data_IF_654483860890
#
_entry.id   IF_654483860890
#
_cell.length_a   1.000
_cell.length_b   1.000
_cell.length_c   1.000
_cell.angle_alpha   90.00
_cell.angle_beta   90.00
_cell.angle_gamma   90.00
#
_symmetry.space_group_name_H-M   'P 1'
#
loop_
_entity.id
_entity.type
_entity.pdbx_description
1 polymer ?
#
# COMPACT_ATOMS: atom_id res chain seq x y z
N UNK A 1 -2.96 -17.46 -12.11
CA UNK A 1 -3.09 -16.41 -13.40
C UNK A 1 -2.89 -17.70 -14.70
N UNK A 2 -1.86 -18.35 -14.26
CA UNK A 2 -1.66 -19.09 -15.46
C UNK A 2 -2.78 -20.34 -15.74
N UNK A 3 -3.22 -20.88 -14.44
CA UNK A 3 -4.03 -22.01 -14.92
C UNK A 3 -5.56 -21.04 -15.39
N UNK A 4 -6.06 -19.78 -15.19
CA UNK A 4 -7.16 -19.31 -15.85
C UNK A 4 -6.85 -18.77 -16.71
N UNK A 5 -5.65 -18.88 -17.69
CA UNK A 5 -5.20 -18.19 -19.11
C UNK A 5 -5.30 -16.66 -18.97
N UNK A 6 -5.29 -15.98 -17.84
CA UNK A 6 -5.72 -14.84 -17.88
C UNK A 6 -4.05 -13.99 -18.48
N UNK A 7 -5.11 -12.69 -19.46
CA UNK A 7 -4.44 -12.20 -20.51
C UNK A 7 -3.57 -10.80 -19.93
N UNK A 8 -4.65 -10.09 -18.55
CA UNK A 8 -4.89 -8.45 -18.45
C UNK A 8 -5.08 -9.20 -16.65
N UNK A 9 -4.06 -8.08 -16.26
CA UNK A 9 -4.67 -7.54 -14.65
C UNK A 9 -5.41 -5.85 -14.42
N UNK A 10 -6.66 -5.89 -14.49
CA UNK A 10 -7.37 -4.87 -13.75
C UNK A 10 -6.91 -4.65 -12.06
N UNK A 11 -6.10 -3.48 -11.78
CA UNK A 11 -6.11 -3.43 -9.99
C UNK A 11 -6.31 -1.94 -9.24
N UNK A 12 -6.72 -1.33 -8.50
CA UNK A 12 -7.03 -0.49 -8.02
C UNK A 12 -5.30 0.23 -7.54
N UNK A 13 -5.52 1.24 -7.85
CA UNK A 13 -3.83 1.83 -6.78
C UNK A 13 -4.39 2.35 -5.41
N UNK A 14 -4.55 1.25 -4.46
CA UNK A 14 -5.14 1.01 -3.08
C UNK A 14 -3.40 1.80 -2.19
N UNK A 15 -2.17 1.14 -2.81
CA UNK A 15 -1.50 1.66 -2.08
C UNK A 15 -0.80 0.53 -0.88
N UNK A 16 -1.58 0.00 -0.78
CA UNK A 16 -1.22 -1.09 0.86
C UNK A 16 -0.36 -2.09 0.15
N UNK A 17 0.32 -3.13 1.01
CA UNK A 17 1.63 -3.75 0.57
C UNK A 17 0.67 -5.37 0.51
N UNK A 18 -0.38 -5.57 1.35
CA UNK A 18 -1.12 -6.35 1.18
C UNK A 18 -1.83 -7.31 -0.32
N UNK A 19 -2.13 -6.15 -1.09
CA UNK A 19 -2.41 -6.62 -2.21
C UNK A 19 -1.48 -6.44 -3.42
N UNK A 20 -0.37 -6.67 -3.04
CA UNK A 20 0.94 -6.50 -4.12
C UNK A 20 1.55 -7.46 -4.61
N UNK A 21 0.71 -8.67 -4.77
CA UNK A 21 1.37 -10.34 -5.13
C UNK A 21 0.51 -10.38 -6.15
N UNK A 22 -0.18 -10.11 -6.75
CA UNK A 22 -0.98 -10.32 -8.07
C UNK A 22 -0.24 -9.28 -8.66
N UNK A 23 0.26 -8.11 -8.33
CA UNK A 23 0.84 -7.08 -9.18
C UNK A 23 2.33 -7.55 -9.88
N UNK A 24 3.62 -8.70 -8.66
CA UNK A 24 4.02 -8.84 -9.06
C UNK A 24 4.23 -10.38 -9.65
N UNK A 25 3.37 -11.01 -9.06
CA UNK A 25 2.63 -12.10 -10.50
C UNK A 25 2.40 -11.41 -11.76
N UNK A 26 1.82 -10.35 -12.05
CA UNK A 26 1.53 -10.33 -13.61
C UNK A 26 3.08 -9.52 -13.75
N UNK A 27 4.05 -8.83 -13.42
CA UNK A 27 5.58 -8.65 -13.93
C UNK A 27 6.00 -10.05 -14.24
N UNK A 28 5.98 -10.89 -13.39
CA UNK A 28 6.67 -11.88 -13.40
C UNK A 28 6.44 -13.04 -14.83
N UNK A 29 4.98 -12.46 -15.08
CA UNK A 29 4.46 -13.23 -16.34
C UNK A 29 4.45 -12.19 -17.65
N UNK A 30 5.22 -11.24 -17.21
CA UNK A 30 4.71 -9.71 -18.48
C UNK A 30 3.39 -9.61 -18.74
N UNK A 31 2.26 -9.94 -17.77
CA UNK A 31 1.11 -9.63 -18.16
C UNK A 31 0.66 -8.13 -18.08
N UNK A 32 0.25 -7.53 -18.93
CA UNK A 32 -0.72 -6.10 -18.70
C UNK A 32 -1.56 -5.69 -17.61
N UNK A 33 -0.96 -4.93 -16.87
CA UNK A 33 -1.86 -4.01 -15.41
C UNK A 33 -2.21 -2.78 -16.36
N UNK A 34 -3.46 -2.70 -15.66
CA UNK A 34 -4.42 -2.00 -16.28
C UNK A 34 -4.57 -1.39 -14.41
N UNK A 35 -4.19 -0.17 -14.38
CA UNK A 35 -4.38 0.51 -12.85
C UNK A 35 -5.51 1.88 -12.91
N UNK A 36 -6.28 1.62 -12.08
CA UNK A 36 -7.52 2.39 -11.73
C UNK A 36 -6.76 3.39 -11.13
N UNK A 37 -7.01 4.69 -11.33
CA UNK A 37 -6.59 6.04 -10.33
C UNK A 37 -6.87 5.78 -9.17
N UNK A 38 -6.14 6.43 -8.08
CA UNK A 38 -6.72 7.11 -7.20
C UNK A 38 -7.97 8.10 -6.76
N UNK A 39 -9.24 7.91 -6.95
CA UNK A 39 -10.27 9.30 -7.04
C UNK A 39 -9.07 10.26 -5.75
N UNK A 40 -9.84 11.90 -6.49
CA UNK A 40 -9.62 12.71 -5.81
C UNK A 40 -10.33 12.56 -4.15
N UNK A 41 -9.54 12.88 -2.92
CA UNK A 41 -10.77 13.23 -1.71
C UNK A 41 -10.40 14.34 -1.21
N UNK A 42 -11.11 14.44 -0.60
CA UNK A 42 -11.25 15.81 0.27
C UNK A 42 -10.36 15.42 1.64
N UNK A 43 -9.53 16.69 1.73
CA UNK A 43 -8.28 16.76 3.03
C UNK A 43 -7.26 15.94 2.51
N UNK A 44 -6.22 16.18 3.66
CA UNK A 44 -5.12 15.42 3.43
C UNK A 44 -4.71 14.22 3.99
N UNK A 45 -4.67 13.80 2.78
CA UNK A 45 -3.71 11.86 3.32
C UNK A 45 -2.49 12.19 4.41
N UNK A 46 -2.35 10.91 5.43
CA UNK A 46 -1.20 10.74 6.23
C UNK A 46 -0.77 9.87 5.56
N UNK A 47 0.56 9.54 5.21
CA UNK A 47 1.28 8.76 4.90
C UNK A 47 2.31 7.62 5.56
N UNK A 48 2.01 7.55 6.65
CA UNK A 48 2.83 7.07 7.83
C UNK A 48 1.57 6.74 8.97
N UNK A 49 1.93 5.50 9.79
CA UNK A 49 1.29 5.11 11.29
C UNK A 49 1.58 6.19 11.90
N UNK A 50 3.05 6.92 12.16
CA UNK A 50 3.52 7.91 13.03
C UNK A 50 2.88 9.31 12.93
N UNK A 51 2.70 9.66 11.67
CA UNK A 51 1.81 10.83 11.24
C UNK A 51 0.80 10.73 11.78
N UNK A 52 -0.07 9.61 11.60
CA UNK A 52 -1.58 9.65 12.48
C UNK A 52 -1.52 9.89 14.02
N UNK A 53 -0.30 9.47 14.53
CA UNK A 53 -0.09 8.98 16.33
C UNK A 53 0.05 10.13 16.36
N UNK A 54 0.28 10.87 15.71
CA UNK A 54 1.20 12.52 15.75
C UNK A 54 -0.12 13.33 16.40
N UNK A 55 -1.25 13.50 14.97
CA UNK A 55 -2.05 13.59 14.99
C UNK A 55 -3.35 13.46 16.01
N UNK A 56 -3.37 12.44 16.30
CA UNK A 56 -4.10 11.73 17.58
C UNK A 56 -3.86 12.62 18.73
N UNK A 57 -2.92 13.46 18.53
CA UNK A 57 -2.04 13.55 19.83
C UNK A 57 -0.86 12.46 20.64
N UNK A 58 -0.65 10.92 20.14
CA UNK A 58 -0.39 10.52 20.85
C UNK A 58 1.14 10.23 20.28
N UNK A 59 2.05 11.18 21.67
CA UNK A 59 3.27 11.20 21.16
C UNK A 59 3.80 9.47 21.80
N UNK A 60 4.28 9.36 20.73
CA UNK A 60 5.31 7.78 21.13
C UNK A 60 6.38 8.44 21.97
N UNK A 61 5.79 8.01 23.26
CA UNK A 61 6.99 8.10 24.45
C UNK A 61 8.27 7.03 24.16
N UNK A 62 9.44 7.75 23.73
CA UNK A 62 10.67 7.26 23.37
C UNK A 62 11.11 6.87 24.54
N UNK A 63 10.77 5.45 24.94
CA UNK A 63 11.42 4.86 25.77
C UNK A 63 12.37 4.17 25.80
N UNK A 64 13.82 5.46 25.51
CA UNK A 64 15.34 4.63 25.12
C UNK A 64 15.47 3.92 26.51
N UNK A 65 15.24 2.59 25.87
CA UNK A 65 16.08 1.25 27.47
C UNK A 65 17.36 1.97 27.53
N UNK A 66 17.88 2.49 28.42
CA UNK A 66 19.45 3.16 28.86
C UNK A 66 19.58 1.67 29.24
N UNK A 67 19.86 0.09 28.49
CA UNK A 67 20.88 -0.60 29.39
C UNK A 67 22.08 0.18 29.88
N UNK A 68 22.48 0.25 30.90
CA UNK A 68 23.67 0.22 31.65
C UNK A 68 24.01 -1.05 32.11
#
# INVERSE_FOLDING_TARGET
MRDHGITHVLAKNAGGSAARAKLDAARALRLPVIMAARPALPGAALDSVDAVMGWLGHSALHWTVSMR
#
